data_IF_299256590076
#
_entry.id   IF_299256590076
#
_cell.length_a   1.000
_cell.length_b   1.000
_cell.length_c   1.000
_cell.angle_alpha   90.00
_cell.angle_beta   90.00
_cell.angle_gamma   90.00
#
_symmetry.space_group_name_H-M   'P 1'
#
loop_
_entity.id
_entity.type
_entity.pdbx_description
1 polymer ?
#
# COMPACT_ATOMS: atom_id res chain seq x y z
N UNK A 1 19.11 -24.49 11.56
CA UNK A 1 19.13 -24.16 10.29
C UNK A 1 19.44 -22.76 10.00
N UNK A 2 20.01 -22.46 9.08
CA UNK A 2 20.35 -21.40 8.74
C UNK A 2 18.47 -20.44 7.67
N UNK A 3 18.32 -19.39 8.34
CA UNK A 3 17.35 -18.73 8.11
C UNK A 3 17.58 -18.03 6.74
N UNK A 4 17.25 -18.45 5.37
CA UNK A 4 17.57 -17.90 4.39
C UNK A 4 17.19 -16.37 4.21
N UNK A 5 17.73 -15.40 4.59
CA UNK A 5 17.85 -14.01 4.81
C UNK A 5 17.47 -13.35 3.49
N UNK A 6 16.93 -12.10 3.07
CA UNK A 6 16.47 -11.72 2.15
C UNK A 6 17.78 -10.50 2.04
N UNK A 7 18.28 -9.91 1.15
CA UNK A 7 19.14 -9.28 0.46
C UNK A 7 18.93 -7.83 0.28
N UNK A 8 19.58 -6.90 0.12
CA UNK A 8 18.72 -5.29 0.00
C UNK A 8 18.37 -5.38 -1.81
N UNK A 9 19.01 -6.46 -2.66
CA UNK A 9 18.11 -6.24 -4.18
C UNK A 9 17.15 -6.61 -3.98
N UNK A 10 16.69 -8.24 -3.28
CA UNK A 10 15.38 -8.65 -3.35
C UNK A 10 14.51 -8.08 -2.78
N UNK A 11 14.92 -7.09 -1.50
CA UNK A 11 14.10 -6.07 -0.85
C UNK A 11 13.76 -4.85 -1.85
N UNK A 12 14.12 -4.22 -2.77
CA UNK A 12 14.11 -3.87 -3.63
C UNK A 12 13.51 -4.72 -5.12
N UNK A 13 13.44 -5.55 -5.30
CA UNK A 13 12.88 -5.94 -6.06
C UNK A 13 10.89 -6.55 -5.76
N UNK A 14 11.07 -6.98 -4.78
CA UNK A 14 9.86 -7.08 -4.12
C UNK A 14 9.07 -5.61 -4.17
N UNK A 15 9.82 -4.37 -3.29
CA UNK A 15 9.26 -3.20 -3.54
C UNK A 15 8.72 -2.35 -5.45
N UNK A 16 9.70 -2.72 -5.92
CA UNK A 16 10.05 -2.54 -7.20
C UNK A 16 8.25 -3.70 -7.89
N UNK A 17 8.15 -4.23 -7.74
CA UNK A 17 6.81 -5.22 -8.15
C UNK A 17 5.37 -4.60 -6.96
N UNK A 18 5.41 -3.84 -5.75
CA UNK A 18 4.48 -3.38 -5.20
C UNK A 18 4.16 -2.52 -5.98
N UNK A 19 5.49 -1.24 -6.33
CA UNK A 19 4.86 -0.19 -6.95
C UNK A 19 4.54 -0.06 -8.69
N UNK A 20 4.58 -1.11 -9.14
CA UNK A 20 4.27 -1.31 -10.40
C UNK A 20 2.98 -2.20 -10.34
N UNK A 21 1.77 -1.35 -10.17
CA UNK A 21 0.60 -1.73 -10.02
C UNK A 21 -0.23 -0.99 -10.88
N UNK A 22 -1.60 -1.89 -11.24
CA UNK A 22 -2.70 -1.90 -11.80
C UNK A 22 -3.49 0.25 -10.82
N UNK A 23 -3.31 -0.11 -9.63
CA UNK A 23 -4.03 0.64 -8.59
C UNK A 23 -3.12 2.13 -8.12
N UNK A 24 -2.16 1.97 -8.77
CA UNK A 24 -0.87 3.15 -8.64
C UNK A 24 -0.88 3.89 -10.24
N UNK A 25 -1.20 3.43 -11.31
CA UNK A 25 -1.64 4.18 -12.91
C UNK A 25 -3.41 4.73 -12.89
N UNK A 26 -3.92 3.79 -11.61
CA UNK A 26 -6.05 4.44 -11.76
C UNK A 26 -5.56 5.28 -11.04
N UNK A 27 -4.77 5.75 -9.58
CA UNK A 27 -4.91 6.49 -8.73
C UNK A 27 -4.40 7.90 -9.71
N UNK A 28 -2.97 7.56 -10.33
CA UNK A 28 -2.79 9.05 -10.92
C UNK A 28 -3.31 9.29 -12.11
N UNK A 29 -4.80 8.70 -12.86
CA UNK A 29 -5.34 9.43 -13.55
C UNK A 29 -6.59 10.36 -12.70
N UNK A 30 -6.34 10.23 -11.28
CA UNK A 30 -7.21 11.29 -10.94
C UNK A 30 -6.52 12.59 -10.29
N UNK A 31 -5.65 12.72 -10.90
CA UNK A 31 -4.34 14.00 -10.90
C UNK A 31 -4.43 14.51 -12.23
N UNK A 32 -5.10 14.35 -12.97
CA UNK A 32 -5.59 14.81 -14.60
C UNK A 32 -6.21 16.20 -14.16
N UNK A 33 -7.48 16.39 -13.56
CA UNK A 33 -7.88 17.79 -13.88
C UNK A 33 -7.23 19.08 -12.86
N UNK A 34 -5.56 18.72 -12.45
CA UNK A 34 -4.57 19.76 -11.94
C UNK A 34 -3.88 19.92 -13.23
N UNK A 35 -3.91 19.30 -14.05
CA UNK A 35 -2.73 19.66 -14.83
C UNK A 35 -1.34 18.69 -14.95
N UNK A 36 -0.88 18.55 -15.92
CA UNK A 36 0.56 18.11 -15.73
C UNK A 36 1.84 18.95 -14.41
N UNK A 37 2.17 19.95 -14.93
CA UNK A 37 2.52 20.29 -13.51
C UNK A 37 2.22 20.31 -11.76
N UNK A 38 1.07 20.55 -11.97
CA UNK A 38 0.67 20.99 -10.39
C UNK A 38 0.44 19.35 -9.95
N UNK A 39 -0.03 18.11 -10.86
CA UNK A 39 0.01 16.91 -10.39
C UNK A 39 1.19 16.33 -10.38
N UNK A 40 2.05 16.49 -11.09
CA UNK A 40 3.81 15.48 -11.02
C UNK A 40 4.26 16.43 -9.64
N UNK A 41 3.91 17.88 -9.43
CA UNK A 41 4.36 18.09 -7.92
C UNK A 41 3.77 17.60 -6.66
N UNK A 42 2.46 17.69 -6.92
CA UNK A 42 1.04 16.73 -5.74
C UNK A 42 1.98 15.67 -5.52
N UNK A 43 2.08 14.21 -6.53
CA UNK A 43 2.48 13.28 -6.65
C UNK A 43 3.81 13.11 -5.74
N UNK A 44 4.75 13.70 -6.22
CA UNK A 44 6.28 13.80 -5.41
C UNK A 44 5.95 13.85 -4.48
N UNK A 45 5.62 15.37 -3.52
CA UNK A 45 4.93 15.64 -2.21
C UNK A 45 4.81 14.54 -1.21
N UNK A 46 3.79 14.16 -1.77
CA UNK A 46 2.98 13.28 -1.70
C UNK A 46 3.60 12.05 -0.87
N UNK A 47 3.99 11.28 -2.28
CA UNK A 47 5.05 9.86 -2.31
C UNK A 47 6.51 10.54 -1.42
N UNK A 48 7.17 11.52 -1.13
CA UNK A 48 8.20 12.11 -0.39
C UNK A 48 7.21 11.82 1.64
N UNK A 49 6.60 12.15 2.00
CA UNK A 49 6.11 12.40 2.73
C UNK A 49 5.77 10.36 3.25
N UNK A 50 4.98 9.87 2.19
CA UNK A 50 4.38 9.23 2.60
C UNK A 50 5.37 7.96 2.99
N UNK A 51 6.53 8.14 2.04
CA UNK A 51 7.92 6.85 1.70
C UNK A 51 8.64 7.02 3.25
N UNK A 52 8.48 7.92 3.42
CA UNK A 52 9.17 8.23 5.05
C UNK A 52 8.67 7.89 6.01
N UNK A 53 7.23 7.78 5.98
CA UNK A 53 6.73 7.09 6.67
C UNK A 53 6.94 5.64 6.86
N UNK A 54 7.00 5.21 5.88
CA UNK A 54 6.94 3.82 5.13
C UNK A 54 8.40 3.38 5.34
N UNK A 55 9.82 4.38 5.17
CA UNK A 55 10.82 3.77 5.90
C UNK A 55 11.09 3.98 7.69
N UNK A 56 10.40 4.80 8.34
CA UNK A 56 10.41 4.44 9.80
C UNK A 56 9.47 3.19 10.25
N UNK A 57 8.18 2.97 9.54
CA UNK A 57 8.10 1.42 10.24
C UNK A 57 8.41 0.51 9.57
N UNK A 58 8.89 0.44 8.44
CA UNK A 58 10.08 -0.61 8.13
C UNK A 58 11.14 -0.79 8.61
N UNK A 59 11.83 -0.15 9.27
CA UNK A 59 13.28 0.48 10.39
C UNK A 59 12.63 -0.45 12.00
N UNK A 60 11.55 -0.38 12.20
CA UNK A 60 11.18 -0.45 13.32
C UNK A 60 10.76 -2.19 13.03
N UNK A 61 10.09 -2.63 12.56
CA UNK A 61 10.30 -3.59 12.16
C UNK A 61 11.69 -4.79 11.66
N UNK A 62 12.20 -4.33 10.80
CA UNK A 62 13.52 -4.76 10.64
C UNK A 62 14.34 -4.64 11.78
N UNK A 63 14.88 -3.42 12.79
CA UNK A 63 15.29 -3.66 14.18
C UNK A 63 14.73 -4.70 15.15
N UNK A 64 13.39 -4.66 15.25
CA UNK A 64 13.08 -5.44 15.96
C UNK A 64 13.02 -7.33 15.41
N UNK A 65 12.90 -7.60 14.15
CA UNK A 65 12.78 -8.74 13.94
C UNK A 65 11.49 -9.13 14.46
N UNK A 66 10.28 -8.37 13.80
CA UNK A 66 9.18 -8.78 14.30
C UNK A 66 8.31 -8.62 12.70
N UNK A 67 7.05 -8.91 12.65
CA UNK A 67 6.08 -8.74 11.55
C UNK A 67 5.57 -7.18 12.22
N UNK A 68 4.70 -6.82 11.54
CA UNK A 68 4.22 -5.39 11.40
C UNK A 68 3.33 -5.43 12.73
N UNK A 69 2.55 -6.50 12.77
CA UNK A 69 1.37 -6.72 13.67
C UNK A 69 1.69 -7.12 15.26
N UNK A 70 2.85 -7.19 14.95
CA UNK A 70 4.05 -7.89 16.10
C UNK A 70 4.52 -6.58 16.72
N UNK A 71 4.92 -5.36 16.11
CA UNK A 71 6.00 -4.55 15.94
C UNK A 71 4.26 -3.46 17.10
N UNK A 72 2.91 -3.58 16.20
CA UNK A 72 2.29 -2.48 17.02
C UNK A 72 1.87 -3.13 18.59
N UNK A 73 1.89 -4.65 18.59
CA UNK A 73 1.60 -4.86 20.08
C UNK A 73 2.55 -4.31 21.26
N UNK A 74 4.01 -3.89 20.76
CA UNK A 74 5.39 -3.16 21.34
C UNK A 74 4.96 -1.98 22.05
N UNK A 75 3.38 -1.49 21.25
CA UNK A 75 3.03 0.31 21.46
C UNK A 75 1.68 -0.23 22.72
N UNK A 76 0.83 -0.95 21.77
CA UNK A 76 -0.64 -1.17 22.50
C UNK A 76 -1.01 -2.06 23.38
N UNK A 77 0.94 -2.77 23.62
CA UNK A 77 0.09 -4.55 24.29
C UNK A 77 -0.36 -5.57 23.55
N UNK A 78 -0.93 -6.95 24.17
CA UNK A 78 -1.69 -7.80 23.23
C UNK A 78 -2.80 -7.74 22.71
N UNK A 79 -3.53 -7.04 23.25
CA UNK A 79 -5.28 -6.94 23.19
C UNK A 79 -5.02 -6.00 21.94
N UNK A 80 -4.40 -4.55 22.20
CA UNK A 80 -4.32 -3.57 21.19
C UNK A 80 -3.30 -4.06 19.59
N UNK A 81 -2.84 -5.22 19.62
CA UNK A 81 -2.04 -5.39 18.95
C UNK A 81 -2.69 -6.01 18.37
N UNK A 82 -4.37 -7.31 18.56
CA UNK A 82 -4.81 -8.29 18.26
C UNK A 82 -5.79 -7.29 17.64
N UNK A 83 -6.76 -6.46 17.96
CA UNK A 83 -7.48 -5.28 17.47
C UNK A 83 -6.39 -4.62 16.17
N UNK A 84 -5.47 -4.28 16.46
CA UNK A 84 -5.11 -3.94 14.61
C UNK A 84 -4.62 -4.80 13.77
N UNK A 85 -4.33 -6.22 13.96
CA UNK A 85 -3.98 -7.28 13.09
C UNK A 85 -5.77 -7.56 13.09
N UNK A 86 -6.28 -7.40 13.79
CA UNK A 86 -7.76 -8.02 12.89
C UNK A 86 -8.12 -6.98 11.92
N UNK A 87 -7.91 -5.47 11.98
CA UNK A 87 -8.33 -4.30 11.40
C UNK A 87 -7.44 -4.20 9.90
N UNK A 88 -6.33 -5.17 10.24
CA UNK A 88 -5.16 -4.87 9.22
C UNK A 88 -5.88 -6.58 8.07
N UNK A 89 -6.26 -7.43 8.54
CA UNK A 89 -6.69 -8.67 7.98
C UNK A 89 -7.66 -7.77 7.13
N UNK A 90 -8.73 -7.04 7.69
CA UNK A 90 -10.14 -6.68 7.04
C UNK A 90 -9.28 -5.75 5.90
N UNK A 91 -8.68 -4.47 5.75
CA UNK A 91 -7.95 -4.20 5.00
C UNK A 91 -7.39 -4.53 3.51
N UNK A 92 -6.83 -6.40 4.34
CA UNK A 92 -5.84 -6.72 3.21
C UNK A 92 -6.65 -7.58 2.43
N UNK A 93 -7.80 -7.98 2.88
CA UNK A 93 -9.17 -8.71 1.97
C UNK A 93 -9.98 -7.56 1.40
N UNK A 94 -10.06 -6.41 1.65
CA UNK A 94 -10.18 -5.23 0.81
C UNK A 94 -9.97 -4.69 -0.28
N UNK A 95 -8.00 -5.06 -0.24
CA UNK A 95 -7.29 -4.64 -1.27
C UNK A 95 -7.46 -5.83 -1.82
N UNK A 96 -7.30 -6.90 -1.89
CA UNK A 96 -6.92 -7.90 -2.36
C UNK A 96 -8.10 -7.79 -3.47
N UNK A 97 -9.82 -7.75 -2.78
CA UNK A 97 -10.92 -8.00 -3.57
C UNK A 97 -10.91 -6.75 -4.83
N UNK A 98 -10.43 -5.36 -4.45
CA UNK A 98 -10.23 -4.11 -4.95
C UNK A 98 -9.22 -4.39 -6.18
N UNK A 99 -7.90 -5.25 -6.17
CA UNK A 99 -7.01 -4.82 -6.73
C UNK A 99 -7.36 -6.34 -8.30
N UNK A 100 -7.94 -7.23 -7.80
CA UNK A 100 -8.61 -8.13 -8.56
C UNK A 100 -9.82 -7.89 -9.15
N UNK A 101 -10.63 -6.86 -8.74
CA UNK A 101 -11.82 -6.33 -9.73
C UNK A 101 -11.29 -5.62 -10.64
N UNK A 102 -10.67 -4.83 -10.08
CA UNK A 102 -10.02 -3.54 -11.15
C UNK A 102 -8.97 -4.63 -12.35
N UNK A 103 -8.30 -5.73 -12.19
CA UNK A 103 -6.98 -6.15 -12.89
C UNK A 103 -8.19 -6.79 -13.42
N UNK A 104 -9.33 -7.59 -13.47
CA UNK A 104 -10.28 -8.47 -14.01
C UNK A 104 -11.44 -7.49 -15.14
N UNK A 105 -11.44 -6.14 -14.41
CA UNK A 105 -12.21 -5.01 -15.45
C UNK A 105 -11.37 -4.56 -16.47
N UNK A 106 -10.34 -4.48 -16.62
CA UNK A 106 -9.22 -4.15 -16.66
C UNK A 106 -8.85 -4.88 -17.95
N UNK A 107 -8.56 -6.42 -17.34
CA UNK A 107 -8.31 -7.25 -18.47
C UNK A 107 -9.89 -7.73 -19.77
N UNK A 108 -10.95 -7.59 -18.87
CA UNK A 108 -11.97 -8.09 -19.73
C UNK A 108 -12.48 -6.65 -20.41
N UNK A 109 -11.75 -5.75 -20.52
CA UNK A 109 -11.54 -4.35 -21.03
C UNK A 109 -10.61 -4.54 -23.03
N UNK A 110 -9.66 -5.75 -22.76
CA UNK A 110 -9.21 -6.04 -23.37
C UNK A 110 -9.18 -7.06 -24.40
N UNK A 111 -9.84 -8.32 -23.36
CA UNK A 111 -10.22 -9.73 -24.19
C UNK A 111 -11.89 -9.73 -23.67
N UNK A 112 -12.65 -9.63 -24.23
CA UNK A 112 -14.18 -9.68 -23.24
C UNK A 112 -15.00 -11.10 -23.40
N UNK A 113 -14.15 -11.60 -22.66
CA UNK A 113 -14.57 -13.53 -21.78
C UNK A 113 -15.48 -13.02 -20.26
N UNK A 114 -16.07 -11.84 -20.46
CA UNK A 114 -16.88 -12.20 -18.68
C UNK A 114 -15.49 -11.68 -17.72
N UNK A 115 -15.88 -9.92 -16.69
CA UNK A 115 -15.40 -10.07 -16.16
C UNK A 115 -14.98 -10.79 -14.50
N UNK A 116 -16.09 -11.42 -14.49
CA UNK A 116 -16.46 -13.10 -13.32
C UNK A 116 -15.17 -14.00 -13.77
N UNK A 117 -14.36 -14.17 -14.86
CA UNK A 117 -13.42 -15.03 -15.69
C UNK A 117 -11.92 -14.43 -15.16
N UNK A 118 -11.92 -13.28 -15.45
CA UNK A 118 -10.98 -12.79 -14.96
C UNK A 118 -10.61 -12.33 -13.36
N UNK A 119 -11.62 -12.64 -12.99
CA UNK A 119 -11.80 -12.45 -11.62
C UNK A 119 -11.15 -13.92 -10.61
N UNK A 120 -11.37 -14.82 -11.66
CA UNK A 120 -11.37 -16.49 -11.48
C UNK A 120 -9.98 -16.63 -11.87
N UNK A 121 -9.11 -15.95 -12.46
CA UNK A 121 -8.17 -16.69 -13.30
C UNK A 121 -7.31 -15.79 -12.63
N UNK A 122 -7.18 -14.49 -12.33
CA UNK A 122 -5.95 -13.64 -11.18
C UNK A 122 -6.40 -14.28 -9.80
N UNK A 123 -7.16 -14.57 -9.15
CA UNK A 123 -7.43 -15.29 -8.06
C UNK A 123 -6.53 -16.47 -7.89
N UNK A 124 -6.99 -17.67 -9.17
CA UNK A 124 -6.46 -18.66 -9.18
C UNK A 124 -4.80 -18.44 -8.88
N UNK A 125 -4.25 -17.59 -10.35
CA UNK A 125 -2.93 -17.13 -10.47
C UNK A 125 -2.37 -16.70 -8.89
N UNK A 126 -3.05 -15.53 -8.28
CA UNK A 126 -2.82 -15.45 -7.05
C UNK A 126 -2.24 -16.60 -5.30
N UNK A 127 -3.48 -17.57 -5.52
CA UNK A 127 -3.39 -18.86 -4.42
C UNK A 127 -2.43 -19.14 -5.24
N UNK A 128 -1.90 -19.61 -6.59
CA UNK A 128 -0.86 -19.86 -6.96
C UNK A 128 0.56 -19.69 -6.71
N UNK A 129 0.77 -18.30 -6.84
CA UNK A 129 2.17 -17.43 -6.09
C UNK A 129 1.86 -18.11 -4.30
N UNK A 130 1.06 -17.96 -3.62
CA UNK A 130 0.77 -18.52 -2.38
C UNK A 130 1.40 -19.99 -1.83
N UNK A 131 0.47 -20.38 -3.07
CA UNK A 131 1.45 -22.55 -3.05
C UNK A 131 2.54 -22.05 -3.04
N UNK A 132 3.63 -21.69 -4.33
CA UNK A 132 4.91 -21.74 -4.33
C UNK A 132 5.68 -20.92 -3.60
N UNK A 133 5.01 -20.14 -3.10
CA UNK A 133 6.30 -19.15 -1.53
C UNK A 133 7.00 -18.26 -2.16
N UNK A 134 7.12 -17.29 -1.44
CA UNK A 134 7.87 -16.60 -1.79
C UNK A 134 9.55 -16.39 -1.78
N UNK A 135 9.88 -17.52 -1.38
CA UNK A 135 11.06 -17.95 -1.26
C UNK A 135 11.93 -18.97 -2.16
N UNK A 136 10.81 -19.15 -3.20
CA UNK A 136 10.84 -20.05 -4.18
C UNK A 136 10.41 -19.32 -5.60
N UNK A 137 10.08 -18.25 -5.68
CA UNK A 137 9.85 -17.37 -6.73
C UNK A 137 10.64 -16.82 -6.54
N UNK A 138 12.34 -16.52 -6.19
CA UNK A 138 12.94 -15.86 -6.77
C UNK A 138 13.78 -15.33 -7.75
N UNK A 139 14.40 -16.32 -8.62
CA UNK A 139 14.31 -16.60 -10.26
C UNK A 139 12.81 -16.26 -11.05
N UNK A 140 11.66 -16.79 -10.71
CA UNK A 140 10.76 -16.32 -11.73
C UNK A 140 10.33 -14.83 -11.39
N UNK A 141 10.14 -14.19 -10.01
CA UNK A 141 10.04 -13.26 -9.96
C UNK A 141 11.05 -11.93 -10.38
N UNK A 142 11.88 -12.15 -10.22
CA UNK A 142 13.51 -11.34 -11.50
C UNK A 142 12.75 -11.38 -13.00
N UNK A 143 12.51 -12.60 -13.42
CA UNK A 143 11.87 -12.03 -14.80
C UNK A 143 10.65 -11.50 -15.23
N UNK A 144 9.74 -12.10 -14.42
CA UNK A 144 8.17 -11.47 -14.01
C UNK A 144 8.50 -9.08 -14.19
N UNK A 145 9.43 -9.21 -12.64
CA UNK A 145 9.55 -7.81 -12.77
C UNK A 145 10.48 -7.35 -13.58
N UNK A 146 11.56 -8.09 -14.63
CA UNK A 146 12.34 -7.26 -15.88
C UNK A 146 10.98 -6.99 -17.12
N UNK A 147 10.42 -8.23 -17.07
CA UNK A 147 9.39 -8.20 -17.88
C UNK A 147 7.92 -6.62 -17.57
N UNK A 148 7.45 -6.53 -16.66
CA UNK A 148 6.69 -5.32 -15.75
C UNK A 148 7.95 -4.50 -16.48
N UNK A 149 8.85 -4.15 -16.28
CA UNK A 149 9.55 -2.76 -16.04
C UNK A 149 9.93 -2.56 -17.65
N UNK A 150 10.08 -3.87 -18.83
CA UNK A 150 9.91 -3.16 -19.95
C UNK A 150 9.14 -2.99 -20.61
N UNK A 151 7.76 -3.11 -20.22
CA UNK A 151 6.48 -3.26 -20.63
C UNK A 151 6.10 -2.09 -19.88
N UNK A 152 6.25 -1.47 -18.60
CA UNK A 152 6.31 -0.14 -18.23
C UNK A 152 6.90 1.14 -18.63
N UNK A 153 8.18 0.66 -19.63
CA UNK A 153 8.41 2.00 -20.58
C UNK A 153 8.10 2.42 -21.61
N UNK A 154 7.67 0.69 -22.32
CA UNK A 154 6.33 0.86 -23.61
C UNK A 154 5.83 1.45 -23.01
N UNK A 155 4.72 1.14 -22.25
CA UNK A 155 3.66 1.94 -21.84
C UNK A 155 3.96 3.85 -21.79
N UNK A 156 5.07 4.22 -21.36
CA UNK A 156 5.23 5.25 -20.94
C UNK A 156 5.91 5.91 -22.90
N UNK A 157 6.58 5.22 -23.21
CA UNK A 157 6.80 5.59 -24.70
C UNK A 157 5.52 6.08 -25.28
N UNK A 158 4.51 4.95 -25.37
CA UNK A 158 3.43 5.24 -26.04
C UNK A 158 2.67 6.23 -25.45
N UNK A 159 2.54 6.70 -24.17
CA UNK A 159 1.59 7.53 -23.50
C UNK A 159 2.02 9.00 -23.66
N UNK A 160 3.62 9.05 -23.81
CA UNK A 160 4.36 10.48 -23.97
C UNK A 160 4.98 10.84 -25.65
N UNK A 161 4.83 9.77 -26.45
CA UNK A 161 4.97 9.79 -27.73
C UNK A 161 3.97 10.76 -28.66
N UNK A 162 2.87 10.92 -28.32
CA UNK A 162 1.65 11.00 -29.04
C UNK A 162 1.53 13.14 -28.45
N UNK A 163 2.35 13.86 -28.65
CA UNK A 163 2.08 15.27 -28.01
C UNK A 163 0.89 16.25 -28.43
N UNK A 164 -0.17 15.22 -28.41
CA UNK A 164 -1.63 15.75 -28.24
C UNK A 164 -2.66 15.94 -26.68
N UNK A 165 -2.29 17.43 -26.07
CA UNK A 165 -3.07 17.41 -25.20
C UNK A 165 -4.41 17.68 -25.05
N UNK A 166 -5.28 16.62 -25.21
CA UNK A 166 -6.50 16.59 -25.08
C UNK A 166 -6.83 17.41 -23.33
N UNK A 167 -8.04 18.50 -23.46
CA UNK A 167 -8.12 18.86 -22.14
C UNK A 167 -8.62 17.75 -20.66
N UNK A 168 -7.83 18.19 -19.74
CA UNK A 168 -8.63 17.45 -18.46
C UNK A 168 -9.74 17.88 -18.17
N UNK A 169 -10.66 16.53 -18.58
CA UNK A 169 -12.11 16.74 -17.93
C UNK A 169 -12.06 15.37 -16.56
N UNK A 170 -12.62 16.44 -15.50
CA UNK A 170 -13.11 15.47 -14.11
C UNK A 170 -13.15 16.95 -13.35
N UNK A 171 -13.97 16.22 -12.25
CA UNK A 171 -13.88 17.25 -10.93
C UNK A 171 -12.39 17.96 -10.35
N UNK A 172 -12.95 19.17 -9.84
CA UNK A 172 -11.93 19.88 -9.82
C UNK A 172 -11.39 19.48 -8.43
N UNK A 173 -10.28 18.60 -8.32
CA UNK A 173 -9.64 17.89 -7.09
C UNK A 173 -8.78 19.48 -6.32
N UNK A 174 -8.41 19.73 -5.32
CA UNK A 174 -7.96 20.68 -4.95
C UNK A 174 -6.20 19.67 -4.57
N UNK A 175 -5.35 20.93 -4.58
CA UNK A 175 -3.55 20.79 -4.17
C UNK A 175 -3.73 19.70 -3.33
N UNK A 176 -3.98 20.27 -1.99
CA UNK A 176 -4.18 19.68 -0.93
C UNK A 176 -4.76 18.14 -1.08
N UNK A 177 -6.23 17.81 -1.69
CA UNK A 177 -6.38 16.46 -1.68
C UNK A 177 -5.83 15.60 -2.10
N UNK A 178 -5.12 16.41 -3.77
CA UNK A 178 -4.10 15.46 -4.28
C UNK A 178 -2.80 15.13 -3.73
N UNK A 179 -2.29 16.09 -2.81
CA UNK A 179 -1.13 15.52 -2.16
C UNK A 179 -1.33 14.38 -0.92
N UNK A 180 -2.56 14.17 -0.18
CA UNK A 180 -3.56 13.61 0.74
C UNK A 180 -3.57 11.86 0.11
N UNK A 181 -4.09 12.27 -1.54
CA UNK A 181 -4.34 10.81 -1.73
C UNK A 181 -3.23 10.18 -2.40
N UNK A 182 -1.88 11.25 -2.81
CA UNK A 182 -0.38 10.66 -3.10
C UNK A 182 -0.25 9.71 -1.52
N UNK A 183 -0.06 10.39 -0.46
CA UNK A 183 0.64 9.81 0.59
C UNK A 183 -0.35 8.38 1.30
N UNK A 184 -1.41 9.02 0.64
CA UNK A 184 -2.48 7.96 1.55
C UNK A 184 -1.99 6.27 0.71
N UNK A 185 -1.46 6.25 -0.28
CA UNK A 185 -0.63 5.16 -1.17
C UNK A 185 0.41 4.42 -0.57
N UNK A 186 1.70 4.86 -0.66
CA UNK A 186 2.48 4.30 0.59
C UNK A 186 2.27 4.62 1.96
N UNK A 187 1.06 5.03 2.79
CA UNK A 187 0.28 4.78 4.17
C UNK A 187 -0.44 3.68 3.99
N UNK A 188 -0.54 2.76 2.92
CA UNK A 188 -1.53 1.51 2.73
C UNK A 188 -0.48 0.76 3.03
N UNK A 189 0.64 0.53 2.96
CA UNK A 189 1.85 -0.33 3.40
C UNK A 189 2.37 -0.08 4.40
N UNK A 190 2.24 1.08 5.40
CA UNK A 190 2.87 0.93 6.47
C UNK A 190 2.61 -0.31 7.36
N UNK A 191 1.15 -0.66 7.59
CA UNK A 191 1.11 -2.33 8.65
C UNK A 191 1.15 -3.45 7.74
N UNK A 192 2.60 -3.41 6.76
CA UNK A 192 2.77 -4.09 5.79
C UNK A 192 4.05 -4.23 5.87
N UNK A 193 5.16 -3.46 5.57
CA UNK A 193 6.23 -2.95 5.54
C UNK A 193 7.03 -4.33 6.04
N UNK A 194 7.32 -4.15 7.95
CA UNK A 194 7.70 -5.00 8.83
C UNK A 194 7.60 -6.43 8.41
N UNK A 195 6.10 -6.86 7.69
CA UNK A 195 6.89 -8.05 7.62
C UNK A 195 7.76 -9.04 6.09
N UNK A 196 8.35 -7.89 5.83
CA UNK A 196 9.52 -8.25 4.70
C UNK A 196 10.62 -7.52 5.34
N UNK A 197 11.08 -6.31 5.92
CA UNK A 197 12.25 -6.06 6.41
C UNK A 197 12.31 -6.79 7.59
N UNK A 198 11.90 -7.13 8.52
CA UNK A 198 12.16 -8.36 9.48
C UNK A 198 13.03 -9.38 9.05
N UNK A 199 13.01 -10.11 7.63
CA UNK A 199 13.67 -10.86 6.90
C UNK A 199 14.92 -10.50 6.22
N UNK A 200 14.86 -9.04 6.31
CA UNK A 200 16.62 -8.51 5.59
C UNK A 200 17.91 -8.97 6.07
N UNK A 201 19.12 -9.03 5.31
CA UNK A 201 20.27 -9.35 6.10
C UNK A 201 20.67 -7.69 7.33
N UNK A 202 20.55 -6.74 5.87
CA UNK A 202 20.74 -5.38 6.76
C UNK A 202 19.61 -4.55 6.79
N UNK A 203 18.86 -4.45 7.49
CA UNK A 203 17.28 -4.46 7.55
C UNK A 203 17.25 -2.74 7.33
N UNK A 204 17.82 -1.73 7.75
CA UNK A 204 18.05 -0.36 7.96
C UNK A 204 18.10 0.07 6.36
N UNK A 205 19.10 -0.51 5.68
CA UNK A 205 19.75 -0.69 3.84
C UNK A 205 18.27 -0.77 3.17
N UNK A 206 18.22 -2.43 3.95
CA UNK A 206 17.05 -2.51 3.00
C UNK A 206 15.47 -1.99 3.22
N UNK A 207 15.35 -1.62 3.66
CA UNK A 207 14.09 -0.44 4.50
C UNK A 207 14.41 0.56 3.75
N UNK A 208 15.33 1.52 3.56
CA UNK A 208 15.92 2.93 3.11
C UNK A 208 15.48 2.20 1.09
N UNK A 209 15.66 0.94 0.82
CA UNK A 209 16.14 0.86 -0.43
C UNK A 209 14.55 0.49 -1.07
N UNK A 210 14.01 -0.41 -0.32
CA UNK A 210 12.10 -0.44 -0.34
C UNK A 210 11.76 0.65 -0.37
N UNK A 211 11.91 1.78 0.34
CA UNK A 211 11.36 2.81 0.58
C UNK A 211 11.41 3.87 -0.48
N UNK A 212 12.76 3.87 -0.96
CA UNK A 212 13.29 5.14 -2.51
C UNK A 212 12.54 4.19 -3.53
N UNK A 213 12.85 2.61 -3.71
CA UNK A 213 12.39 2.13 -4.95
C UNK A 213 10.75 2.44 -5.07
N UNK A 214 10.25 2.18 -4.09
CA UNK A 214 8.30 2.00 -4.04
C UNK A 214 8.17 3.51 -4.48
N UNK A 215 8.90 4.26 -3.66
CA UNK A 215 8.56 5.69 -3.88
C UNK A 215 9.20 6.42 -5.25
N UNK A 216 10.04 5.89 -6.06
CA UNK A 216 10.31 6.34 -6.86
C UNK A 216 9.62 5.70 -8.55
N UNK A 217 8.75 3.96 -8.31
CA UNK A 217 8.26 3.62 -9.20
C UNK A 217 6.72 3.66 -9.26
N UNK A 218 6.45 3.96 -7.67
CA UNK A 218 5.17 4.26 -7.86
C UNK A 218 4.38 5.86 -8.20
N UNK A 219 5.56 6.94 -8.01
CA UNK A 219 5.65 7.40 -8.63
C UNK A 219 5.75 8.27 -10.27
N UNK A 220 6.02 6.96 -10.85
CA UNK A 220 6.48 6.95 -11.91
C UNK A 220 4.67 6.21 -12.66
N UNK A 221 4.98 5.14 -12.17
CA UNK A 221 3.09 4.70 -12.39
C UNK A 221 1.90 6.06 -12.58
N UNK A 222 2.07 6.68 -11.24
CA UNK A 222 1.12 7.78 -11.12
C UNK A 222 0.79 8.67 -12.29
N UNK A 223 2.32 9.04 -12.60
CA UNK A 223 2.91 10.28 -13.71
C UNK A 223 2.29 9.38 -15.02
N UNK A 224 2.52 8.32 -15.37
CA UNK A 224 1.82 7.53 -16.11
C UNK A 224 0.48 7.51 -16.53
N UNK A 225 -0.23 7.33 -15.35
CA UNK A 225 -2.03 7.32 -15.03
C UNK A 225 -2.50 8.79 -15.75
N UNK A 226 -2.40 9.27 -14.75
CA UNK A 226 -2.29 11.21 -15.09
C UNK A 226 -2.26 11.22 -16.10
N UNK A 227 -1.16 11.59 -17.17
CA UNK A 227 -0.72 11.59 -18.87
C UNK A 227 -1.69 10.84 -19.44
N UNK A 228 -1.91 9.77 -19.46
CA UNK A 228 -2.80 8.95 -19.93
C UNK A 228 -4.41 9.31 -19.43
N UNK A 229 -4.72 9.40 -18.89
CA UNK A 229 -6.12 10.19 -18.41
C UNK A 229 -5.92 11.82 -19.58
N UNK A 230 -4.86 12.45 -19.32
CA UNK A 230 -4.53 14.25 -20.01
C UNK A 230 -5.06 13.69 -21.47
N UNK A 231 -3.75 12.50 -21.93
CA UNK A 231 -4.04 12.57 -23.30
C UNK A 231 -5.13 11.93 -23.96
N UNK A 232 -5.99 11.16 -23.22
CA UNK A 232 -7.18 10.10 -23.70
C UNK A 232 -8.43 10.82 -23.20
N UNK A 233 -8.34 11.32 -22.58
CA UNK A 233 -9.85 11.98 -22.07
C UNK A 233 -10.42 10.77 -20.94
N UNK A 234 -9.73 9.71 -20.72
CA UNK A 234 -10.13 8.59 -20.21
C UNK A 234 -9.53 8.30 -18.58
N UNK A 235 -10.69 7.55 -18.08
CA UNK A 235 -9.68 7.32 -16.74
C UNK A 235 -10.14 5.48 -16.48
N UNK A 236 -10.64 5.16 -17.71
CA UNK A 236 -10.39 3.71 -17.66
C UNK A 236 -9.17 3.77 -18.54
N UNK A 237 -8.94 2.39 -17.52
CA UNK A 237 -6.77 2.00 -17.99
C UNK A 237 -7.66 1.18 -19.12
N UNK A 238 -8.61 0.52 -19.28
CA UNK A 238 -8.57 -0.57 -20.34
C UNK A 238 -8.87 -0.19 -21.48
N UNK A 239 -9.63 1.07 -21.69
CA UNK A 239 -10.06 1.72 -22.83
C UNK A 239 -8.44 2.58 -23.16
N UNK A 240 -7.76 3.12 -21.98
CA UNK A 240 -6.25 3.89 -22.24
C UNK A 240 -5.15 2.56 -22.71
N UNK A 241 -5.44 1.06 -22.56
CA UNK A 241 -4.27 0.60 -22.85
C UNK A 241 -5.20 -0.08 -24.45
N UNK A 242 -5.87 -0.18 -24.60
CA UNK A 242 -6.32 -0.51 -26.35
C UNK A 242 -6.31 0.81 -27.01
N UNK A 243 -6.60 2.27 -26.77
CA UNK A 243 -6.06 3.42 -27.77
C UNK A 243 -4.51 3.73 -27.61
N UNK A 244 -4.07 2.80 -26.27
CA UNK A 244 -2.35 3.13 -26.91
C UNK A 244 -2.03 1.80 -27.74
N UNK A 245 -3.01 1.00 -28.51
CA UNK A 245 -2.40 0.15 -28.91
C UNK A 245 -1.57 -1.54 -28.36
N UNK A 246 -1.77 -1.54 -26.91
CA UNK A 246 -1.37 -2.72 -26.35
C UNK A 246 -1.74 -3.79 -26.39
N UNK A 247 -3.33 -4.00 -26.55
CA UNK A 247 -3.69 -5.03 -26.61
C UNK A 247 -3.47 -6.10 -25.15
N UNK A 248 -2.84 -7.40 -26.17
CA UNK A 248 -2.03 -8.63 -25.28
C UNK A 248 -0.77 -7.98 -24.73
N UNK A 249 0.08 -7.42 -24.78
CA UNK A 249 0.81 -6.99 -24.11
C UNK A 249 0.08 -5.92 -23.05
N UNK A 250 -0.73 -5.14 -22.94
CA UNK A 250 -1.15 -4.37 -22.01
C UNK A 250 -2.58 -6.00 -21.22
N UNK A 251 -2.89 -6.69 -21.89
CA UNK A 251 -3.24 -7.71 -20.90
C UNK A 251 -2.27 -8.52 -19.87
N UNK A 252 -1.12 -8.64 -20.40
CA UNK A 252 -0.07 -8.85 -19.88
C UNK A 252 0.49 -8.33 -18.63
N UNK A 253 0.51 -7.20 -18.71
CA UNK A 253 0.81 -6.00 -17.78
C UNK A 253 -0.47 -5.74 -16.51
N UNK A 254 -1.42 -6.18 -16.87
CA UNK A 254 -2.50 -6.06 -16.13
C UNK A 254 -2.71 -7.32 -15.11
N UNK A 255 -2.32 -8.75 -15.86
CA UNK A 255 -2.16 -9.12 -15.22
C UNK A 255 -1.95 -9.85 -14.18
N UNK A 256 -0.10 -9.66 -14.79
CA UNK A 256 1.04 -9.72 -14.08
C UNK A 256 1.43 -8.94 -12.73
N UNK A 257 1.16 -7.61 -13.09
CA UNK A 257 1.03 -6.69 -11.97
C UNK A 257 -0.04 -6.58 -10.90
N UNK A 258 -0.72 -6.89 -10.88
CA UNK A 258 -1.85 -7.33 -10.16
C UNK A 258 -1.71 -8.32 -9.54
N UNK A 259 -1.32 -9.90 -10.03
CA UNK A 259 -0.84 -10.85 -9.24
C UNK A 259 0.08 -10.64 -8.26
N UNK A 260 0.95 -10.11 -8.61
CA UNK A 260 2.59 -9.80 -8.12
C UNK A 260 1.78 -8.49 -6.94
N UNK A 261 1.38 -7.97 -7.08
CA UNK A 261 0.91 -6.55 -5.78
C UNK A 261 0.14 -7.60 -4.88
N UNK A 262 -1.13 -8.04 -5.19
CA UNK A 262 -2.01 -8.59 -4.70
C UNK A 262 -1.71 -9.69 -3.57
N UNK A 263 -0.69 -10.44 -4.48
CA UNK A 263 -0.26 -11.46 -3.35
C UNK A 263 0.69 -10.87 -2.18
N UNK A 264 1.65 -9.96 -2.71
CA UNK A 264 1.86 -9.18 -1.35
C UNK A 264 0.69 -8.80 0.32
N UNK A 265 -0.54 -8.20 -0.61
CA UNK A 265 -1.74 -8.00 0.17
C UNK A 265 -1.83 -9.86 1.14
N UNK A 266 -2.01 -10.24 0.49
CA UNK A 266 -2.70 -11.88 0.54
C UNK A 266 -1.79 -12.41 2.25
N UNK A 267 -0.62 -12.13 1.56
CA UNK A 267 1.04 -12.82 2.56
C UNK A 267 0.80 -12.20 3.69
N UNK A 268 0.76 -10.39 3.51
CA UNK A 268 0.63 -10.20 4.98
C UNK A 268 -0.34 -10.35 5.57
N UNK A 269 -1.76 -10.67 5.03
CA UNK A 269 -3.10 -11.15 5.71
C UNK A 269 -3.15 -11.82 6.35
N UNK A 270 -2.43 -13.11 5.54
CA UNK A 270 -1.81 -14.14 6.18
C UNK A 270 -1.18 -13.81 7.75
N UNK A 271 0.23 -13.55 7.80
CA UNK A 271 0.62 -13.38 8.76
C UNK A 271 0.01 -12.61 9.59
N UNK A 272 -0.72 -11.26 9.42
CA UNK A 272 -1.53 -10.67 10.38
C UNK A 272 -2.25 -11.71 11.18
N UNK A 273 -3.54 -12.68 10.47
CA UNK A 273 -3.98 -13.29 11.08
C UNK A 273 -3.36 -14.72 12.13
N UNK A 274 -2.00 -14.96 11.88
CA UNK A 274 -1.30 -15.53 12.91
C UNK A 274 -1.39 -14.73 13.85
N UNK A 275 -1.05 -13.15 14.25
CA UNK A 275 -0.92 -12.21 15.28
C UNK A 275 -2.60 -12.22 16.28
N UNK A 276 -3.21 -12.57 15.15
CA UNK A 276 -4.54 -12.88 15.75
C UNK A 276 -4.84 -13.73 16.49
N UNK A 277 -4.65 -15.17 15.81
CA UNK A 277 -4.95 -16.18 16.36
C UNK A 277 -3.49 -17.54 16.18
N UNK A 278 -2.87 -17.36 17.13
CA UNK A 278 -1.39 -18.17 16.93
C UNK A 278 -1.42 -19.59 16.38
N UNK A 279 -3.00 -20.46 16.62
CA UNK A 279 -2.68 -21.38 15.49
C UNK A 279 -2.88 -21.38 14.35
N UNK A 280 -3.68 -20.49 13.74
CA UNK A 280 -3.76 -20.21 12.54
C UNK A 280 -2.32 -20.26 11.58
N UNK A 281 -2.76 -21.16 10.17
CA UNK A 281 -1.56 -21.22 9.35
C UNK A 281 -1.59 -20.17 8.21
N UNK A 282 -0.93 -19.24 8.34
CA UNK A 282 -0.45 -17.93 8.07
C UNK A 282 -0.93 -18.03 6.28
N UNK A 283 0.12 -19.25 5.38
CA UNK A 283 -0.28 -19.47 4.23
C UNK A 283 -2.04 -19.78 4.15
N UNK A 284 -2.81 -20.51 4.75
CA UNK A 284 -3.85 -21.05 4.35
C UNK A 284 -4.71 -20.07 4.74
N UNK A 285 -4.38 -19.11 5.69
CA UNK A 285 -5.32 -17.81 5.89
C UNK A 285 -4.60 -16.83 4.93
N UNK A 286 -4.21 -16.84 4.00
CA UNK A 286 -3.63 -15.86 2.93
C UNK A 286 -4.66 -16.40 1.85
N UNK A 287 -4.71 -17.81 1.68
CA UNK A 287 -5.29 -18.65 0.44
C UNK A 287 -7.12 -17.76 0.79
N UNK A 288 -7.06 -18.26 2.10
CA UNK A 288 -8.72 -17.59 2.69
C UNK A 288 -9.41 -16.56 2.19
N UNK A 289 -8.03 -15.36 2.55
CA UNK A 289 -7.86 -14.12 1.94
C UNK A 289 -8.41 -14.18 0.88
N UNK A 290 -7.69 -14.62 -0.28
CA UNK A 290 -7.68 -14.46 -1.99
C UNK A 290 -9.10 -14.58 -2.34
N UNK A 291 -9.45 -16.04 -1.33
CA UNK A 291 -10.57 -16.95 -1.71
C UNK A 291 -11.96 -15.33 -2.09
N UNK A 292 -11.83 -15.06 -0.17
CA UNK A 292 -12.94 -14.17 -0.45
C UNK A 292 -12.51 -13.25 -0.86
N UNK A 293 -11.24 -12.20 -1.38
CA UNK A 293 -11.49 -11.21 -2.24
C UNK A 293 -11.74 -11.21 -3.30
N UNK A 294 -11.79 -12.64 -3.72
CA UNK A 294 -12.68 -12.92 -5.27
C UNK A 294 -14.05 -13.02 -5.35
N UNK A 295 -14.24 -13.69 -4.72
CA UNK A 295 -15.92 -13.72 -4.28
C UNK A 295 -16.26 -12.19 -3.99
N UNK A 296 -16.28 -11.61 -3.69
CA UNK A 296 -15.94 -10.00 -3.29
C UNK A 296 -15.81 -9.31 -4.60
N UNK A 297 -14.56 -9.51 -5.45
CA UNK A 297 -14.96 -9.04 -7.07
C UNK A 297 -15.32 -9.26 -7.79
N UNK A 298 -16.31 -10.44 -7.61
CA UNK A 298 -16.96 -10.86 -8.10
C UNK A 298 -18.52 -10.24 -8.11
N UNK A 299 -18.85 -10.21 -6.91
CA UNK A 299 -20.34 -10.31 -6.23
C UNK A 299 -20.14 -8.43 -6.36
N UNK A 300 -19.49 -7.72 -5.60
CA UNK A 300 -19.35 -6.47 -5.32
C UNK A 300 -18.97 -5.47 -5.80
N UNK A 301 -19.45 -4.00 -6.62
CA UNK A 301 -18.41 -2.95 -7.21
C UNK A 301 -17.28 -2.35 -6.32
N UNK A 302 -15.61 -2.53 -6.51
CA UNK A 302 -15.02 -1.53 -5.67
C UNK A 302 -14.45 -0.63 -6.28
N UNK A 303 -15.45 0.53 -6.90
CA UNK A 303 -15.19 1.33 -7.74
C UNK A 303 -14.36 2.40 -7.08
N UNK A 304 -14.87 2.46 -5.56
CA UNK A 304 -14.21 3.59 -4.73
C UNK A 304 -12.54 3.27 -3.62
N UNK A 305 -12.14 3.71 -4.68
CA UNK A 305 -10.41 3.24 -3.93
C UNK A 305 -10.22 4.44 -3.02
N UNK A 306 -10.83 5.63 -3.22
CA UNK A 306 -10.85 7.33 -2.59
C UNK A 306 -10.77 6.91 -1.54
N UNK A 307 -12.31 6.28 -1.00
CA UNK A 307 -12.75 6.51 0.60
C UNK A 307 -12.41 5.18 1.22
N UNK A 308 -12.08 4.45 0.38
CA UNK A 308 -11.22 3.10 0.97
C UNK A 308 -9.50 3.09 1.83
N UNK A 309 -8.78 4.31 1.00
CA UNK A 309 -7.82 4.90 0.88
C UNK A 309 -7.64 5.87 2.40
N UNK A 310 -8.80 6.50 2.76
CA UNK A 310 -8.95 7.94 3.26
C UNK A 310 -9.26 6.53 4.65
N UNK A 311 -10.46 5.83 4.68
CA UNK A 311 -10.42 5.09 5.82
C UNK A 311 -8.98 4.19 5.99
N UNK A 312 -8.46 3.22 5.57
CA UNK A 312 -6.87 3.41 6.31
C UNK A 312 -6.12 4.20 6.79
N UNK A 313 -5.93 5.18 5.87
CA UNK A 313 -4.87 6.59 6.44
C UNK A 313 -5.60 6.98 8.18
N UNK A 314 -7.13 7.06 8.07
CA UNK A 314 -7.84 7.40 9.20
C UNK A 314 -7.31 6.48 10.64
N UNK A 315 -7.03 4.81 10.50
CA UNK A 315 -7.43 3.48 11.08
C UNK A 315 -5.39 4.01 11.53
N UNK A 316 -4.72 3.54 10.11
CA UNK A 316 -3.07 3.14 10.66
C UNK A 316 -2.26 4.44 10.50
N UNK A 317 -2.98 5.33 10.02
CA UNK A 317 -1.92 7.17 10.37
C UNK A 317 -1.68 7.27 12.09
N UNK A 318 -2.83 7.11 12.57
CA UNK A 318 -2.46 7.65 14.38
C UNK A 318 -1.75 6.38 15.02
N UNK A 319 -2.11 5.14 14.48
CA UNK A 319 -1.29 3.98 15.12
C UNK A 319 0.36 3.97 14.95
N UNK A 320 0.71 3.97 13.54
CA UNK A 320 2.02 4.31 13.15
C UNK A 320 2.79 5.42 13.98
N UNK A 321 1.90 6.71 14.15
CA UNK A 321 2.59 7.75 14.77
C UNK A 321 3.00 7.65 16.08
N UNK A 322 2.09 6.61 16.67
CA UNK A 322 2.50 6.34 18.06
C UNK A 322 3.75 5.33 18.34
N UNK A 323 3.78 4.23 17.37
CA UNK A 323 4.50 3.50 17.26
C UNK A 323 6.00 3.80 16.87
N UNK A 324 5.80 5.19 16.33
CA UNK A 324 7.02 5.68 15.95
C UNK A 324 7.65 6.76 16.83
N UNK A 325 6.73 7.46 17.72
CA UNK A 325 6.70 8.00 19.52
C UNK A 325 7.65 7.40 19.85
N UNK A 326 6.69 5.85 20.43
CA UNK A 326 7.42 4.74 21.25
C UNK A 326 8.91 4.02 21.55
N UNK A 327 8.60 4.26 19.83
CA UNK A 327 10.45 3.04 19.20
C UNK A 327 11.90 4.30 18.96
N UNK A 328 11.51 5.11 18.50
CA UNK A 328 12.48 6.27 18.24
C UNK A 328 12.67 7.56 19.66
N UNK A 329 11.35 8.19 19.46
CA UNK A 329 11.63 9.30 20.65
C UNK A 329 11.52 8.77 21.74
N UNK A 330 11.08 8.08 22.73
CA UNK A 330 10.45 7.80 24.19
C UNK A 330 11.19 6.69 24.37
N UNK A 331 11.74 5.53 23.51
CA UNK A 331 12.61 4.49 23.59
C UNK A 331 12.07 3.30 24.38
N UNK A 332 11.01 3.01 24.41
CA UNK A 332 9.95 2.46 25.28
C UNK A 332 10.33 0.55 24.93
N UNK A 333 10.60 0.01 26.11
CA UNK A 333 11.35 -1.39 26.20
C UNK A 333 9.96 -1.80 26.38
N UNK A 334 9.13 -1.60 27.66
CA UNK A 334 8.62 -2.62 28.50
C UNK A 334 7.03 -3.00 27.90
N UNK A 335 6.68 -2.06 26.59
CA UNK A 335 4.89 -2.64 26.45
C UNK A 335 4.61 -3.78 25.90
N UNK A 336 5.79 -4.89 26.19
CA UNK A 336 5.11 -6.36 25.17
C UNK A 336 4.73 -7.25 26.90
N UNK A 337 4.69 -6.79 27.81
CA UNK A 337 4.48 -7.22 29.07
C UNK A 337 3.08 -6.89 29.43
N UNK A 338 2.53 -5.86 28.58
CA UNK A 338 0.96 -4.87 29.06
C UNK A 338 0.28 -5.58 28.27
N UNK A 339 -1.02 -6.05 28.95
CA UNK A 339 -2.36 -6.67 27.87
C UNK A 339 -2.44 -5.72 27.34
N UNK A 340 -2.83 -4.51 27.73
CA UNK A 340 -3.47 -3.50 26.64
C UNK A 340 -2.94 -1.73 27.48
N UNK A 341 -2.24 -1.37 26.40
CA UNK A 341 -1.96 0.46 26.71
C UNK A 341 -2.89 1.18 26.27
N UNK A 342 -4.00 1.47 27.48
CA UNK A 342 -5.11 1.91 27.59
C UNK A 342 -4.76 3.26 27.06
N UNK A 343 -3.62 4.37 27.25
CA UNK A 343 -3.04 5.84 26.87
C UNK A 343 -3.08 5.61 25.49
N UNK A 344 -2.43 4.59 24.72
CA UNK A 344 -1.73 4.68 23.53
C UNK A 344 -3.37 4.66 22.75
N UNK A 345 -3.87 3.62 23.27
CA UNK A 345 -5.82 3.25 22.82
C UNK A 345 -6.20 4.42 22.80
N UNK A 346 -6.76 5.33 23.68
CA UNK A 346 -7.07 7.05 23.73
C UNK A 346 -5.79 7.57 22.74
N UNK A 347 -5.06 7.74 22.74
CA UNK A 347 -4.19 8.78 21.97
C UNK A 347 -4.53 8.45 20.44
N UNK A 348 -4.53 7.00 20.17
CA UNK A 348 -4.93 6.39 18.72
C UNK A 348 -6.54 7.20 18.31
N UNK A 349 -7.61 6.60 19.50
CA UNK A 349 -8.98 7.14 19.06
C UNK A 349 -8.82 8.84 18.98
N UNK A 350 -8.30 9.28 19.67
CA UNK A 350 -7.92 10.99 19.27
C UNK A 350 -7.50 11.12 18.07
N UNK A 351 -6.22 10.60 17.68
CA UNK A 351 -5.59 10.84 16.11
C UNK A 351 -6.96 10.33 15.07
N UNK A 352 -7.52 9.29 15.39
CA UNK A 352 -8.44 8.98 14.63
C UNK A 352 -9.83 10.07 14.38
N UNK A 353 -9.44 10.68 15.44
CA UNK A 353 -10.73 11.66 15.34
C UNK A 353 -10.47 12.89 14.68
N UNK A 354 -9.04 13.02 15.09
CA UNK A 354 -8.64 13.97 14.49
C UNK A 354 -8.13 14.17 12.28
N UNK A 355 -8.00 13.10 12.06
CA UNK A 355 -7.80 12.39 11.07
C UNK A 355 -9.05 13.28 10.59
N UNK A 356 -10.24 12.52 10.78
CA UNK A 356 -11.72 12.84 9.90
C UNK A 356 -11.95 14.18 10.37
N UNK A 357 -11.42 14.50 11.38
CA UNK A 357 -12.05 16.12 10.84
C UNK A 357 -11.31 17.16 9.86
N UNK A 358 -9.07 16.69 10.19
CA UNK A 358 -8.75 16.93 9.16
C UNK A 358 -9.25 16.87 7.60
N UNK A 359 -10.04 15.88 7.29
CA UNK A 359 -10.59 15.58 5.74
C UNK A 359 -11.60 16.84 5.26
N UNK A 360 -12.24 17.83 6.38
CA UNK A 360 -13.43 18.24 6.12
C UNK A 360 -12.26 19.94 5.82
N UNK A 361 -11.28 19.85 6.13
CA UNK A 361 -10.18 21.30 5.60
C UNK A 361 -9.31 20.74 4.57
N UNK A 362 -8.78 22.10 3.78
CA UNK A 362 -7.94 21.64 2.41
C UNK A 362 -6.32 22.16 3.04
N UNK A 363 -6.03 20.71 3.55
CA UNK A 363 -4.70 21.04 4.08
C UNK A 363 -3.68 21.47 2.73
N UNK A 364 -2.35 21.69 2.54
CA UNK A 364 -1.72 22.02 0.96
C UNK A 364 -0.66 20.52 1.31
N UNK A 365 -0.47 20.18 2.44
CA UNK A 365 0.68 19.08 2.62
C UNK A 365 -0.62 17.86 2.87
N UNK A 366 -1.86 17.77 3.01
CA UNK A 366 -2.34 16.79 3.08
C UNK A 366 -3.12 16.57 4.57
N UNK A 367 -3.82 15.62 4.70
CA UNK A 367 -4.72 15.36 6.08
C UNK A 367 -3.19 14.26 7.14
N UNK A 368 -2.67 13.28 6.62
CA UNK A 368 -1.92 12.65 7.11
C UNK A 368 -0.71 12.99 7.96
N UNK A 369 -0.01 14.09 7.31
CA UNK A 369 0.79 14.78 7.87
C UNK A 369 0.73 15.52 9.23
N UNK A 370 -0.30 16.49 9.02
CA UNK A 370 -0.33 17.21 10.15
C UNK A 370 -1.12 15.89 11.54
N UNK A 371 -1.84 15.37 10.87
CA UNK A 371 -2.34 14.19 12.10
C UNK A 371 -1.14 13.43 12.87
N UNK A 372 -0.48 12.56 12.14
CA UNK A 372 0.75 11.96 12.31
C UNK A 372 1.43 12.90 13.54
N UNK A 373 1.98 13.78 13.04
CA UNK A 373 2.31 14.80 14.09
C UNK A 373 2.05 15.49 15.15
N UNK A 374 0.77 16.14 15.11
CA UNK A 374 0.13 15.74 16.37
C UNK A 374 -0.25 14.73 17.25
N UNK A 375 -0.44 13.37 16.78
CA UNK A 375 -0.34 12.48 17.63
C UNK A 375 0.73 11.64 18.15
N UNK A 376 1.88 12.18 17.24
CA UNK A 376 3.27 11.99 17.92
C UNK A 376 3.33 12.91 19.07
N UNK A 377 3.54 14.05 19.13
CA UNK A 377 3.48 15.38 20.06
C UNK A 377 2.37 14.99 21.36
N UNK A 378 0.89 14.93 21.11
CA UNK A 378 -0.04 14.28 22.44
C UNK A 378 0.46 12.67 23.18
N UNK A 379 1.18 12.23 22.21
CA UNK A 379 1.81 10.64 23.05
C UNK A 379 3.26 11.33 23.38
N UNK A 380 3.99 11.81 22.79
CA UNK A 380 5.30 12.46 23.80
C UNK A 380 4.78 13.17 25.06
N UNK A 381 3.78 14.31 24.77
CA UNK A 381 3.67 14.96 26.09
C UNK A 381 2.70 14.05 27.24
N UNK A 382 1.90 13.52 26.76
CA UNK A 382 1.33 12.67 27.63
C UNK A 382 2.17 11.56 28.12
N UNK A 383 3.17 10.76 27.86
CA UNK A 383 3.71 9.97 28.65
C UNK A 383 5.56 10.69 29.80
N UNK A 384 5.34 12.39 29.26
CA UNK A 384 6.36 12.68 30.21
C UNK A 384 5.38 13.36 31.49
N UNK A 385 3.79 13.80 31.10
CA UNK A 385 3.27 14.09 32.18
C UNK A 385 3.31 12.96 33.23
N UNK A 386 3.03 11.38 33.00
CA UNK A 386 3.09 10.46 33.71
C UNK A 386 4.39 10.16 34.38
N UNK A 387 5.51 10.30 33.68
CA UNK A 387 6.90 9.90 34.40
C UNK A 387 7.10 11.00 35.68
N UNK A 388 6.56 12.47 35.32
CA UNK A 388 6.89 13.13 36.54
C UNK A 388 6.19 13.21 37.88
N UNK A 389 4.98 12.12 37.64
CA UNK A 389 4.32 12.05 38.97
C UNK A 389 4.64 10.79 40.24
N UNK A 390 5.74 10.00 39.28
CA UNK A 390 6.48 8.85 39.78
C UNK A 390 7.63 9.04 40.29
#
# INVERSE_FOLDING_TARGET
MNEKRTSIFENGLIWFGAGVSLAEILTGTYFAPLGFGKGVLAIIIGHIIGCMMLFLAGVIGGKTRQSAMETVKMSFGEKGGVFFSFLNVLQLVGWTAIMIYDGALAANGVLHTGRWVWCLVIGALIILWIVIGITNLGKINTVAMAALFILTLVLSRVIFGDGSVAGAGGDAMTFGAAVELSVAMPLSWLPLISDYTREAKEPVKATAVSAVVYGVVSCWMYVIGMNAAIYTGESDIANIMVKAGLGIAGLLIIVFSTVTTTFLDAYSAGISSESVFSKINGKYAAIVVTVIGMIGAIVYPMDNITDFLYLIGSVFAPMIAIQIADFFILKRKDSLEVSLDVMNGVIWVIGFILYRLLMNVDIPLGNTLPDMVITIVICILARKCIKTEK
#
